data_IF_953058497383
#
_entry.id   IF_953058497383
#
_cell.length_a   1.000
_cell.length_b   1.000
_cell.length_c   1.000
_cell.angle_alpha   90.00
_cell.angle_beta   90.00
_cell.angle_gamma   90.00
#
_symmetry.space_group_name_H-M   'P 1'
#
loop_
_entity.id
_entity.type
_entity.pdbx_description
1 polymer ?
#
# COMPACT_ATOMS: atom_id res chain seq x y z
N UNK A 1 0.11 15.40 -5.63
CA UNK A 1 0.72 14.91 -3.82
C UNK A 1 0.14 16.68 -3.44
N UNK A 2 0.03 17.57 -4.18
CA UNK A 2 -0.07 18.63 -3.83
C UNK A 2 -1.96 18.77 -3.65
N UNK A 3 -2.75 18.69 -4.36
CA UNK A 3 -3.88 18.22 -4.35
C UNK A 3 -4.66 17.75 -3.02
N UNK A 4 -3.98 16.48 -2.72
CA UNK A 4 -4.07 15.50 -1.52
C UNK A 4 -3.66 16.51 -0.16
N UNK A 5 -2.68 16.82 -0.10
CA UNK A 5 -2.22 18.16 0.99
C UNK A 5 -3.29 18.74 1.24
N UNK A 6 -3.94 19.60 0.11
CA UNK A 6 -4.75 20.69 0.02
C UNK A 6 -6.42 20.16 0.57
N UNK A 7 -7.32 18.85 0.08
CA UNK A 7 -7.95 18.00 0.42
C UNK A 7 -7.90 18.05 2.27
N UNK A 8 -6.87 17.50 2.57
CA UNK A 8 -6.28 17.18 3.90
C UNK A 8 -6.25 18.18 4.76
N UNK A 9 -5.57 19.29 4.69
CA UNK A 9 -5.70 20.67 4.67
C UNK A 9 -7.35 21.68 5.53
N UNK A 10 -7.96 21.23 4.71
CA UNK A 10 -9.37 20.91 4.59
C UNK A 10 -10.01 20.52 5.90
N UNK A 11 -9.49 19.39 6.23
CA UNK A 11 -9.98 18.36 7.40
C UNK A 11 -8.77 18.23 8.57
N UNK A 12 -8.46 19.66 8.64
CA UNK A 12 -7.23 20.04 9.87
C UNK A 12 -8.14 19.59 11.38
N UNK A 13 -9.44 19.56 11.63
CA UNK A 13 -9.96 19.24 12.55
C UNK A 13 -9.82 17.43 12.83
N UNK A 14 -9.82 17.09 11.82
CA UNK A 14 -9.76 15.36 12.11
C UNK A 14 -8.47 15.11 12.58
N UNK A 15 -7.82 15.93 12.12
CA UNK A 15 -6.15 15.34 12.69
C UNK A 15 -6.16 15.83 14.01
N UNK A 16 -6.88 16.85 14.52
CA UNK A 16 -6.48 17.94 15.76
C UNK A 16 -7.15 16.19 16.09
N UNK A 17 -8.36 16.40 16.48
CA UNK A 17 -9.15 15.22 17.16
C UNK A 17 -8.52 13.57 17.25
N UNK A 18 -8.47 12.96 16.29
CA UNK A 18 -7.44 12.18 16.06
C UNK A 18 -6.31 11.97 16.63
N UNK A 19 -5.23 12.77 17.01
CA UNK A 19 -4.31 12.82 17.46
C UNK A 19 -4.62 12.66 19.17
N UNK A 20 -5.70 13.40 19.85
CA UNK A 20 -6.33 12.78 21.38
C UNK A 20 -6.76 11.68 21.53
N UNK A 21 -7.29 10.96 20.30
CA UNK A 21 -7.80 9.81 20.74
C UNK A 21 -7.88 8.43 19.94
N UNK A 22 -7.26 8.68 18.76
CA UNK A 22 -7.33 7.62 17.85
C UNK A 22 -8.45 7.03 17.47
N UNK A 23 -9.50 8.18 17.13
CA UNK A 23 -11.12 6.72 17.04
C UNK A 23 -11.43 6.85 15.46
N UNK A 24 -11.51 6.13 14.72
CA UNK A 24 -12.01 5.66 13.60
C UNK A 24 -12.88 7.45 12.94
N UNK A 25 -13.54 7.55 13.65
CA UNK A 25 -14.72 8.66 13.43
C UNK A 25 -13.97 10.31 12.76
N UNK A 26 -12.61 10.08 13.24
CA UNK A 26 -11.68 11.40 12.72
C UNK A 26 -10.68 10.66 11.46
N UNK A 27 -11.38 9.97 11.23
CA UNK A 27 -10.26 9.16 10.09
C UNK A 27 -10.20 10.44 8.64
N UNK A 28 -8.84 10.76 8.52
CA UNK A 28 -8.92 11.52 7.28
C UNK A 28 -9.51 10.39 5.75
N UNK A 29 -10.39 11.36 5.16
CA UNK A 29 -10.96 11.21 3.88
C UNK A 29 -9.90 10.78 2.84
N UNK A 30 -10.12 9.49 2.28
CA UNK A 30 -9.71 9.13 1.19
C UNK A 30 -9.73 9.24 -0.17
N UNK A 31 -10.98 9.79 -0.50
CA UNK A 31 -11.71 10.16 -1.84
C UNK A 31 -12.17 11.29 -1.56
N UNK A 32 -11.91 12.16 -2.56
CA UNK A 32 -12.26 13.68 -2.41
C UNK A 32 -12.76 13.73 -4.83
N UNK A 33 -14.17 14.66 -4.39
CA UNK A 33 -14.31 15.06 -5.53
C UNK A 33 -13.01 15.87 -6.66
N UNK A 34 -12.99 15.04 -7.97
CA UNK A 34 -11.97 15.18 -8.77
C UNK A 34 -11.68 16.74 -8.88
N UNK A 35 -12.39 17.70 -9.29
CA UNK A 35 -12.62 18.90 -9.59
C UNK A 35 -12.27 20.07 -8.43
N UNK A 36 -13.33 19.81 -7.29
CA UNK A 36 -13.31 20.32 -5.95
C UNK A 36 -12.04 19.96 -5.14
N UNK A 37 -11.91 18.78 -4.91
CA UNK A 37 -11.45 18.48 -3.77
C UNK A 37 -12.41 17.99 -2.15
N UNK A 38 -13.26 18.00 -2.33
CA UNK A 38 -14.32 17.76 -1.49
C UNK A 38 -15.01 16.95 -1.09
N UNK A 39 -15.18 16.52 0.25
CA UNK A 39 -15.53 15.03 0.38
C UNK A 39 -16.71 14.69 -0.36
N UNK A 40 -16.64 13.21 -1.00
CA UNK A 40 -17.47 12.48 -1.44
C UNK A 40 -18.07 11.86 -0.28
N UNK A 41 -18.27 11.79 0.34
CA UNK A 41 -18.71 10.95 1.43
C UNK A 41 -18.88 12.01 2.99
N UNK A 42 -20.11 11.84 3.14
CA UNK A 42 -19.94 13.16 5.09
C UNK A 42 -19.23 12.22 5.89
N UNK A 43 -18.78 13.10 6.77
CA UNK A 43 -17.74 12.63 7.99
C UNK A 43 -18.16 11.99 8.76
N UNK A 44 -19.88 11.97 8.96
CA UNK A 44 -20.12 10.95 9.98
C UNK A 44 -20.86 9.87 9.02
N UNK A 45 -20.78 9.75 7.87
CA UNK A 45 -20.78 8.38 7.20
C UNK A 45 -19.38 7.52 7.11
N UNK A 46 -18.25 8.26 6.93
CA UNK A 46 -16.94 8.00 6.43
C UNK A 46 -16.17 7.06 7.95
N UNK A 47 -16.23 5.93 8.05
CA UNK A 47 -15.66 4.92 9.25
C UNK A 47 -14.69 4.18 8.61
N UNK A 48 -14.00 4.55 7.49
CA UNK A 48 -13.03 3.84 7.36
C UNK A 48 -11.12 4.44 7.69
N UNK A 49 -11.34 3.94 8.33
CA UNK A 49 -9.49 5.10 9.16
C UNK A 49 -8.71 3.46 8.61
N UNK A 50 -8.07 3.92 7.57
CA UNK A 50 -6.39 3.88 6.48
C UNK A 50 -5.53 4.32 6.91
N UNK A 51 -4.50 4.13 8.12
CA UNK A 51 -3.77 4.47 8.22
C UNK A 51 -2.73 4.31 6.80
N UNK A 52 -2.39 3.53 6.72
CA UNK A 52 -1.28 3.41 5.33
C UNK A 52 -1.43 4.22 3.96
N UNK A 53 -2.65 4.73 4.04
CA UNK A 53 -2.94 5.85 2.87
C UNK A 53 -1.61 7.00 3.60
N UNK A 54 -2.37 7.49 4.32
CA UNK A 54 -1.05 8.68 5.22
C UNK A 54 0.50 8.34 4.88
N UNK A 55 0.03 7.35 5.59
CA UNK A 55 2.00 6.94 5.45
C UNK A 55 2.30 6.78 4.05
N UNK A 56 1.81 6.12 3.25
CA UNK A 56 2.45 6.22 1.71
C UNK A 56 2.28 7.63 1.68
N UNK A 57 1.58 8.50 1.73
CA UNK A 57 1.48 9.92 1.13
C UNK A 57 3.06 10.49 1.53
N UNK A 58 3.29 10.41 3.22
CA UNK A 58 4.17 10.65 3.78
C UNK A 58 5.85 10.10 2.99
N UNK A 59 5.79 9.02 3.11
CA UNK A 59 6.98 8.26 2.15
C UNK A 59 7.04 8.95 0.94
N UNK A 60 6.21 8.80 -0.08
CA UNK A 60 6.22 9.41 -1.48
C UNK A 60 6.48 10.74 -1.27
N UNK A 61 6.26 12.08 -0.14
CA UNK A 61 6.33 12.92 -0.28
C UNK A 61 8.07 13.09 -0.40
N UNK A 62 8.65 12.23 0.42
CA UNK A 62 10.25 12.10 0.92
C UNK A 62 10.35 11.75 -0.47
N UNK A 63 10.25 11.02 -1.34
CA UNK A 63 10.89 10.66 -2.17
C UNK A 63 10.63 11.87 -3.45
N UNK A 64 9.55 12.57 -3.65
CA UNK A 64 9.62 13.58 -4.60
C UNK A 64 10.97 15.06 -4.40
N UNK A 65 10.82 15.27 -3.19
CA UNK A 65 10.97 16.28 -2.49
C UNK A 65 12.77 16.19 -2.70
N UNK A 66 13.28 14.50 -2.08
CA UNK A 66 14.81 14.41 -1.89
C UNK A 66 14.99 14.07 -3.88
N UNK A 67 14.06 14.45 -4.68
CA UNK A 67 14.52 13.86 -6.27
C UNK A 67 14.26 15.34 -6.53
N UNK A 68 14.53 16.84 -5.83
CA UNK A 68 14.24 18.03 -6.16
C UNK A 68 12.87 18.51 -6.51
N UNK A 69 11.72 17.86 -6.49
CA UNK A 69 10.62 18.61 -6.75
C UNK A 69 10.14 19.66 -5.14
N UNK A 70 9.94 20.50 -5.86
CA UNK A 70 9.27 21.66 -4.62
C UNK A 70 7.72 21.02 -4.86
N UNK A 71 7.59 20.52 -3.46
CA UNK A 71 6.01 20.47 -3.16
C UNK A 71 5.62 21.03 -2.12
N UNK A 72 6.35 21.39 -0.68
CA UNK A 72 5.44 22.50 0.30
C UNK A 72 5.85 23.72 0.01
N UNK A 73 5.69 24.77 0.44
CA UNK A 73 5.44 26.34 -0.28
C UNK A 73 5.41 26.68 1.15
N UNK A 74 4.63 26.35 2.12
CA UNK A 74 4.08 27.28 3.00
C UNK A 74 4.42 26.65 4.53
N UNK A 75 4.71 27.58 5.30
CA UNK A 75 4.98 26.85 6.96
C UNK A 75 3.94 26.37 7.77
N UNK A 76 2.48 26.86 7.37
CA UNK A 76 1.43 25.74 7.47
C UNK A 76 1.14 24.73 7.07
N UNK A 77 1.71 24.54 5.89
CA UNK A 77 2.06 22.87 5.75
C UNK A 77 2.85 22.33 5.47
N UNK A 78 4.25 22.73 6.40
CA UNK A 78 5.37 21.67 7.12
C UNK A 78 4.40 21.55 8.55
N UNK A 79 4.09 22.28 9.59
CA UNK A 79 3.31 22.76 10.46
C UNK A 79 2.16 21.40 10.16
N UNK A 80 0.95 21.36 9.07
CA UNK A 80 0.69 20.41 8.63
C UNK A 80 0.94 19.02 8.53
N UNK A 81 2.11 18.92 7.63
CA UNK A 81 2.48 17.42 7.58
C UNK A 81 3.84 17.07 8.74
N UNK A 82 3.86 17.59 9.68
CA UNK A 82 4.45 17.38 10.92
C UNK A 82 2.99 16.30 11.65
N UNK A 83 1.96 17.31 11.52
CA UNK A 83 1.16 17.02 11.89
C UNK A 83 -0.40 15.71 11.60
N UNK A 84 0.78 15.27 10.71
CA UNK A 84 0.19 13.91 10.03
C UNK A 84 1.02 12.64 10.29
N UNK A 85 2.20 13.35 10.22
CA UNK A 85 3.64 12.58 11.56
C UNK A 85 2.63 11.89 12.51
N UNK A 86 2.67 13.17 13.57
CA UNK A 86 1.60 12.96 14.75
C UNK A 86 0.39 11.97 14.55
N UNK A 87 -0.21 11.90 13.64
CA UNK A 87 -1.06 11.09 13.00
C UNK A 87 -0.67 9.40 12.55
N UNK A 88 0.51 9.45 12.33
CA UNK A 88 0.60 8.03 11.66
C UNK A 88 1.34 6.96 12.94
N UNK A 89 2.24 8.30 14.22
CA UNK A 89 3.17 7.32 15.19
C UNK A 89 2.10 6.53 15.83
N UNK A 90 1.03 6.68 16.14
CA UNK A 90 0.48 5.70 17.02
C UNK A 90 0.07 4.07 16.02
N UNK A 91 0.30 4.09 15.28
CA UNK A 91 -0.47 2.86 14.40
C UNK A 91 -0.07 1.80 15.27
N UNK A 92 0.82 1.35 16.08
CA UNK A 92 1.36 0.29 16.23
C UNK A 92 0.42 0.27 17.59
N UNK A 93 -0.71 0.32 17.71
CA UNK A 93 -1.74 0.63 18.78
C UNK A 93 -3.20 0.80 18.16
N UNK A 94 -3.45 1.12 16.79
CA UNK A 94 -4.34 1.66 16.52
C UNK A 94 -5.36 0.96 15.88
N UNK A 95 -6.39 -0.11 15.78
CA UNK A 95 -7.01 -0.33 15.30
C UNK A 95 -7.31 -0.01 13.87
N UNK A 96 -7.21 -0.29 12.40
CA UNK A 96 -7.30 0.23 11.20
C UNK A 96 -8.40 -0.91 10.36
N UNK A 97 -8.76 -0.12 8.93
CA UNK A 97 -9.67 -1.44 8.10
C UNK A 97 -8.63 -1.36 7.20
N UNK A 98 -7.05 -1.14 7.25
CA UNK A 98 -6.18 -1.61 6.27
C UNK A 98 -6.04 -1.10 5.31
N UNK A 99 -5.85 -1.45 4.42
CA UNK A 99 -5.24 -0.97 2.81
C UNK A 99 -6.60 -1.50 1.98
N UNK A 100 -7.35 -2.03 2.15
CA UNK A 100 -8.26 -2.51 1.42
C UNK A 100 -9.87 -1.60 1.58
N UNK A 101 -10.30 -1.14 0.51
CA UNK A 101 -10.90 -0.05 0.87
C UNK A 101 -12.73 -0.65 2.03
N UNK A 102 -13.11 -1.41 1.44
CA UNK A 102 -13.47 -2.51 1.94
C UNK A 102 -13.51 -3.86 3.20
N UNK A 103 -12.34 -3.52 3.51
CA UNK A 103 -12.17 -4.76 4.69
C UNK A 103 -12.30 -4.81 5.54
N UNK A 104 -13.08 -4.21 5.75
CA UNK A 104 -14.41 -4.41 7.58
C UNK A 104 -15.42 -5.14 6.94
N UNK A 105 -15.45 -5.67 5.65
CA UNK A 105 -16.56 -6.61 5.08
C UNK A 105 -16.20 -8.38 5.79
N UNK A 106 -15.10 -8.33 6.69
CA UNK A 106 -14.47 -9.62 6.42
C UNK A 106 -14.75 -10.04 7.88
N UNK A 107 -14.61 -9.17 8.90
CA UNK A 107 -14.51 -9.34 10.41
C UNK A 107 -15.77 -8.48 10.99
N UNK A 108 -16.70 -8.26 10.43
CA UNK A 108 -17.76 -7.89 11.01
C UNK A 108 -18.28 -6.27 11.17
N UNK A 109 -17.30 -6.46 10.47
CA UNK A 109 -16.75 -4.95 10.18
C UNK A 109 -15.75 -3.92 11.41
N UNK A 110 -15.24 -4.85 12.17
CA UNK A 110 -14.25 -4.43 13.07
C UNK A 110 -12.93 -4.32 12.50
N UNK A 111 -12.48 -3.15 12.86
CA UNK A 111 -11.00 -2.82 12.51
C UNK A 111 -9.78 -3.48 13.50
N UNK A 112 -9.18 -3.81 13.10
CA UNK A 112 -7.74 -4.47 13.48
C UNK A 112 -6.87 -3.93 13.26
N UNK A 113 -5.60 -4.52 14.18
CA UNK A 113 -4.11 -3.82 13.57
C UNK A 113 -3.54 -4.55 12.74
N UNK A 114 -3.24 -4.09 11.63
CA UNK A 114 -2.42 -4.40 10.13
C UNK A 114 -1.50 -4.72 10.37
N UNK A 115 -0.53 -5.28 9.94
CA UNK A 115 0.56 -5.51 9.72
C UNK A 115 1.06 -4.77 8.16
N UNK A 116 0.46 -4.56 7.35
CA UNK A 116 1.20 -3.99 6.65
C UNK A 116 0.50 -2.11 6.64
N UNK A 117 -0.39 -1.69 7.69
CA UNK A 117 -0.90 -0.71 7.81
C UNK A 117 0.56 -0.01 8.67
N UNK A 118 0.55 -0.64 9.75
CA UNK A 118 2.07 -0.81 10.59
C UNK A 118 3.10 -0.78 10.18
N UNK A 119 3.51 -1.32 9.36
CA UNK A 119 4.89 -1.47 8.38
C UNK A 119 5.42 -0.41 7.69
N UNK A 120 3.92 0.23 6.71
CA UNK A 120 4.03 1.34 5.90
C UNK A 120 4.18 2.73 7.26
N UNK A 121 3.31 2.33 8.17
CA UNK A 121 4.15 4.00 8.89
C UNK A 121 5.10 3.46 9.55
N UNK A 122 6.27 2.62 10.08
CA UNK A 122 7.04 2.28 10.40
C UNK A 122 8.20 2.79 9.26
N UNK A 123 7.66 2.82 8.11
CA UNK A 123 8.44 3.12 6.71
C UNK A 123 8.41 4.43 6.61
N UNK A 124 7.22 4.66 6.79
CA UNK A 124 7.34 6.82 6.40
C UNK A 124 7.56 6.87 7.57
N UNK A 125 7.92 6.93 8.66
CA UNK A 125 8.42 7.59 9.62
C UNK A 125 10.00 8.01 9.37
N UNK A 126 10.43 6.45 9.30
CA UNK A 126 11.81 6.37 9.17
C UNK A 126 12.49 7.13 7.65
N UNK A 127 11.15 7.36 6.71
CA UNK A 127 12.02 8.04 5.57
C UNK A 127 11.98 9.63 5.70
N UNK A 128 10.76 10.27 7.00
CA UNK A 128 10.66 11.61 6.86
C UNK A 128 11.51 12.16 7.97
N UNK A 129 11.67 11.53 8.95
CA UNK A 129 12.82 12.24 10.10
C UNK A 129 13.85 12.49 9.69
N UNK A 130 13.96 13.91 10.38
CA UNK A 130 15.47 14.51 9.82
C UNK A 130 15.10 14.93 8.14
N UNK A 131 13.91 15.36 7.46
CA UNK A 131 13.79 15.37 6.05
C UNK A 131 13.29 17.20 6.08
N UNK A 132 14.20 18.03 5.39
CA UNK A 132 13.40 19.25 5.04
C UNK A 132 12.78 19.11 4.46
N UNK A 133 11.49 19.85 4.40
CA UNK A 133 10.56 19.55 3.67
C UNK A 133 10.62 20.65 2.18
N UNK A 134 11.60 21.76 2.93
CA UNK A 134 11.89 22.65 1.18
C UNK A 134 13.62 22.44 0.65
N UNK A 135 13.90 21.11 1.10
CA UNK A 135 14.86 20.81 -0.08
C UNK A 135 16.37 21.06 1.00
N UNK A 136 17.33 20.95 0.31
CA UNK A 136 18.51 21.40 0.73
C UNK A 136 18.80 22.43 0.99
N UNK A 137 17.85 23.75 0.20
CA UNK A 137 17.86 25.05 0.76
C UNK A 137 17.32 25.20 1.85
N UNK A 138 16.29 24.31 2.99
CA UNK A 138 15.37 24.95 3.69
C UNK A 138 16.24 24.70 5.36
N UNK A 139 15.60 26.14 6.35
CA UNK A 139 16.16 26.45 7.12
C UNK A 139 15.72 24.98 7.94
N UNK A 140 16.37 25.16 9.31
CA UNK A 140 16.13 24.48 10.35
C UNK A 140 14.37 23.66 10.77
N UNK A 141 13.56 25.02 10.66
CA UNK A 141 12.11 24.97 10.88
C UNK A 141 11.58 24.61 9.99
N UNK A 142 12.03 24.22 8.81
CA UNK A 142 11.61 23.06 7.60
C UNK A 142 11.36 22.15 7.82
N UNK A 143 12.77 21.35 9.29
CA UNK A 143 12.64 20.09 9.08
C UNK A 143 11.57 19.20 10.09
N UNK A 144 11.36 18.14 9.74
CA UNK A 144 10.37 17.07 9.93
C UNK A 144 11.08 16.65 11.46
N UNK A 145 10.29 16.08 12.10
CA UNK A 145 10.93 15.18 13.68
C UNK A 145 9.69 14.39 13.81
N UNK A 146 10.21 13.15 14.23
CA UNK A 146 9.87 11.90 14.45
C UNK A 146 10.15 11.61 16.05
N UNK A 147 9.22 11.06 16.40
CA UNK A 147 8.89 10.86 18.06
C UNK A 147 10.24 9.09 17.64
N UNK A 148 11.13 8.95 18.05
CA UNK A 148 12.29 7.54 17.85
C UNK A 148 11.28 6.54 18.72
N UNK A 149 10.54 6.79 19.85
CA UNK A 149 10.06 5.53 20.66
C UNK A 149 8.92 4.96 19.86
N UNK A 150 8.11 6.17 18.93
CA UNK A 150 7.01 5.66 18.55
C UNK A 150 7.36 4.65 17.05
N UNK A 151 8.28 5.34 16.61
CA UNK A 151 9.08 4.62 15.65
C UNK A 151 9.33 3.07 15.73
N UNK A 152 10.18 3.15 16.70
CA UNK A 152 10.85 1.80 17.70
C UNK A 152 9.73 0.86 18.12
N UNK A 153 8.37 1.50 18.53
CA UNK A 153 7.32 0.35 18.37
C UNK A 153 6.44 0.55 17.48
N UNK A 154 6.59 0.82 16.61
CA UNK A 154 5.73 0.19 14.98
C UNK A 154 6.79 -0.25 14.42
N UNK A 155 7.68 -0.96 14.59
CA UNK A 155 8.53 -1.50 14.17
C UNK A 155 8.68 -3.06 14.86
N UNK A 156 8.64 -2.58 16.27
CA UNK A 156 8.27 -4.12 16.99
C UNK A 156 7.50 -4.75 17.05
N UNK A 157 6.37 -3.84 17.15
CA UNK A 157 5.00 -4.48 16.50
C UNK A 157 4.81 -5.22 15.24
N UNK A 158 5.43 -4.56 14.08
CA UNK A 158 5.44 -5.34 12.94
C UNK A 158 5.94 -6.32 12.48
N UNK A 159 6.98 -6.59 12.83
CA UNK A 159 7.93 -7.41 12.78
C UNK A 159 7.49 -8.78 13.79
N UNK A 160 6.98 -8.33 14.84
CA UNK A 160 5.92 -9.78 16.07
C UNK A 160 5.03 -9.97 15.15
N UNK A 161 4.39 -9.32 14.25
CA UNK A 161 2.62 -9.64 13.40
C UNK A 161 3.30 -10.51 12.04
N UNK A 162 4.69 -10.18 11.56
CA UNK A 162 4.60 -11.38 10.55
C UNK A 162 5.21 -12.58 10.85
N UNK A 163 4.80 -13.46 9.87
CA UNK A 163 4.29 -13.35 8.60
C UNK A 163 2.86 -12.99 8.60
N UNK A 164 1.74 -12.65 9.77
CA UNK A 164 0.33 -12.55 10.12
C UNK A 164 -0.12 -11.22 9.64
N UNK A 165 -1.15 -10.79 8.63
CA UNK A 165 -1.53 -9.41 8.67
C UNK A 165 -2.03 -9.27 9.86
N UNK A 166 -3.43 -9.46 10.50
CA UNK A 166 -3.91 -9.24 11.50
C UNK A 166 -4.65 -10.49 12.13
N UNK A 167 -5.49 -10.38 12.87
CA UNK A 167 -5.94 -11.30 14.07
C UNK A 167 -7.07 -12.34 13.02
N UNK A 168 -7.46 -11.53 11.97
CA UNK A 168 -8.73 -12.40 11.39
C UNK A 168 -8.18 -13.01 9.99
N UNK A 169 -6.78 -12.57 9.63
CA UNK A 169 -6.36 -12.75 8.26
C UNK A 169 -4.54 -13.01 8.25
N UNK A 170 -4.32 -14.38 8.18
CA UNK A 170 -3.26 -14.98 8.45
C UNK A 170 -2.18 -14.62 7.23
N UNK A 171 -2.58 -14.07 6.28
CA UNK A 171 -1.70 -13.62 4.75
C UNK A 171 -2.28 -12.88 3.87
N UNK A 172 -2.34 -11.82 3.38
CA UNK A 172 -2.42 -10.84 2.42
C UNK A 172 -1.16 -10.78 1.96
N UNK A 173 -1.49 -10.28 0.44
CA UNK A 173 -1.09 -9.75 -0.72
C UNK A 173 -0.38 -8.09 -0.27
N UNK A 174 -0.85 -7.68 0.55
CA UNK A 174 -0.63 -6.40 1.14
C UNK A 174 0.67 -6.37 1.85
N UNK A 175 1.03 -7.35 2.37
CA UNK A 175 2.22 -7.50 3.16
C UNK A 175 3.62 -7.08 1.93
N UNK A 176 3.29 -7.54 0.84
CA UNK A 176 4.21 -7.20 -0.03
C UNK A 176 4.61 -5.63 -0.39
N UNK A 177 3.49 -4.92 -0.32
CA UNK A 177 4.04 -3.69 -0.57
C UNK A 177 4.19 -2.78 0.83
N UNK A 178 4.26 -3.86 1.98
CA UNK A 178 4.96 -3.55 3.39
C UNK A 178 6.54 -4.04 3.43
N UNK A 179 6.73 -5.10 2.95
CA UNK A 179 8.24 -5.74 3.24
C UNK A 179 8.98 -5.74 1.84
N UNK A 180 8.53 -5.40 0.82
CA UNK A 180 9.52 -4.78 -0.32
C UNK A 180 8.96 -3.47 -0.56
N UNK A 181 8.85 -3.12 -2.12
CA UNK A 181 8.30 -2.02 -2.40
C UNK A 181 7.12 -1.62 -2.76
N UNK A 182 6.58 -0.28 -2.26
CA UNK A 182 7.34 0.82 -1.62
C UNK A 182 8.21 0.97 -0.31
N UNK A 183 7.71 0.63 0.49
CA UNK A 183 7.97 0.45 1.83
C UNK A 183 9.42 0.12 2.26
N UNK A 184 9.56 -1.48 1.83
CA UNK A 184 10.83 -1.57 2.53
C UNK A 184 10.95 -1.77 3.97
N UNK A 185 9.98 -2.39 4.53
CA UNK A 185 9.84 -2.18 5.79
C UNK A 185 10.70 -2.42 7.01
N UNK A 186 11.05 -3.77 6.33
CA UNK A 186 12.21 -4.98 7.22
C UNK A 186 13.07 -5.09 6.54
N UNK A 187 14.41 -5.22 6.92
CA UNK A 187 15.58 -6.07 6.60
C UNK A 187 15.85 -7.35 7.01
N UNK A 188 15.14 -7.96 8.08
CA UNK A 188 15.00 -9.09 8.76
C UNK A 188 14.91 -10.12 7.29
N UNK A 189 15.80 -10.66 6.98
CA UNK A 189 16.23 -12.00 5.64
C UNK A 189 15.32 -12.63 6.20
N UNK A 190 14.79 -13.22 7.60
CA UNK A 190 14.05 -14.52 7.80
C UNK A 190 12.34 -14.17 7.83
N UNK A 191 12.44 -13.32 8.02
CA UNK A 191 10.86 -12.30 8.13
C UNK A 191 10.28 -12.05 6.76
N UNK A 192 11.11 -11.40 6.24
CA UNK A 192 11.16 -11.47 4.41
C UNK A 192 10.86 -12.28 3.73
N UNK A 193 11.62 -13.40 4.08
CA UNK A 193 11.90 -14.65 3.05
C UNK A 193 10.23 -15.24 3.86
N UNK A 194 10.24 -15.81 5.03
CA UNK A 194 9.03 -16.36 5.65
C UNK A 194 7.58 -15.84 4.77
N UNK A 195 7.48 -14.38 4.75
CA UNK A 195 6.36 -13.74 4.58
C UNK A 195 6.18 -13.92 3.00
N UNK A 196 6.97 -14.03 2.47
CA UNK A 196 7.11 -13.61 0.84
C UNK A 196 6.64 -14.90 0.26
N UNK A 197 7.55 -15.83 0.85
CA UNK A 197 7.11 -17.56 0.64
C UNK A 197 5.87 -17.51 1.07
N UNK A 198 4.92 -17.18 2.45
CA UNK A 198 3.59 -17.71 2.78
C UNK A 198 2.56 -16.98 1.81
N UNK A 199 2.97 -15.67 1.03
CA UNK A 199 2.05 -14.88 0.15
C UNK A 199 1.88 -15.87 -1.20
N UNK A 200 3.36 -16.17 -1.64
CA UNK A 200 3.19 -16.52 -2.75
C UNK A 200 2.67 -18.28 -2.50
N UNK A 201 3.17 -18.89 -1.82
CA UNK A 201 2.43 -20.48 -1.87
C UNK A 201 1.18 -20.33 -1.47
N UNK A 202 -0.08 -20.07 -1.14
CA UNK A 202 -1.21 -19.55 -0.60
C UNK A 202 -1.92 -18.30 -1.80
N UNK A 203 -1.40 -17.52 -1.91
CA UNK A 203 -2.50 -16.55 -2.78
C UNK A 203 -2.22 -16.48 -4.20
N UNK A 204 -0.75 -16.90 -4.74
CA UNK A 204 -0.88 -16.83 -5.68
C UNK A 204 -1.17 -17.91 -6.94
N UNK A 205 -1.98 -17.38 -7.78
CA UNK A 205 -2.99 -17.92 -9.01
C UNK A 205 -2.61 -17.71 -10.54
N UNK A 206 -3.46 -18.35 -11.25
CA UNK A 206 -3.18 -18.43 -12.93
C UNK A 206 -2.89 -16.65 -13.38
N UNK A 207 -4.01 -16.15 -13.08
CA UNK A 207 -4.04 -14.54 -12.74
C UNK A 207 -3.79 -13.52 -12.27
N UNK A 208 -2.85 -13.74 -11.22
CA UNK A 208 -2.58 -12.76 -9.90
C UNK A 208 -2.34 -13.23 -8.79
N UNK A 209 -2.36 -12.36 -7.71
CA UNK A 209 -2.44 -12.91 -6.35
C UNK A 209 -3.97 -12.62 -6.03
N UNK A 210 -4.43 -13.47 -4.89
CA UNK A 210 -5.84 -13.39 -4.26
C UNK A 210 -5.32 -12.50 -3.48
N UNK A 211 -6.51 -11.48 -2.68
CA UNK A 211 -6.03 -10.24 -1.87
C UNK A 211 -5.53 -10.97 -0.70
N UNK A 212 -6.94 -12.33 -0.06
CA UNK A 212 -6.12 -12.92 1.09
C UNK A 212 -7.44 -13.72 1.37
N UNK A 213 -7.55 -14.71 1.91
CA UNK A 213 -8.04 -16.06 1.61
C UNK A 213 -9.88 -15.73 2.25
N UNK A 214 -10.55 -16.37 1.55
CA UNK A 214 -12.28 -15.80 1.52
C UNK A 214 -12.27 -14.40 0.97
N UNK A 215 -11.90 -13.79 0.44
CA UNK A 215 -12.09 -12.24 0.08
C UNK A 215 -13.41 -12.18 -1.08
N UNK A 216 -14.41 -11.86 -0.35
CA UNK A 216 -15.32 -11.76 -1.29
C UNK A 216 -15.63 -10.90 -2.47
N UNK A 217 -14.81 -10.13 -2.47
CA UNK A 217 -14.55 -8.71 -3.28
C UNK A 217 -14.94 -8.98 -4.98
N UNK A 218 -15.60 -8.38 -5.65
CA UNK A 218 -15.52 -8.96 -7.29
C UNK A 218 -16.10 -9.94 -7.50
N UNK A 219 -15.83 -11.59 -6.56
CA UNK A 219 -16.71 -12.21 -6.65
C UNK A 219 -18.03 -12.18 -7.13
N UNK A 220 -18.53 -13.39 -7.98
CA UNK A 220 -19.97 -13.89 -8.47
C UNK A 220 -20.57 -13.59 -7.59
N UNK A 221 -20.56 -13.82 -6.37
CA UNK A 221 -21.25 -14.28 -5.07
C UNK A 221 -21.77 -12.65 -4.19
N UNK A 222 -20.62 -11.78 -4.75
CA UNK A 222 -20.67 -10.40 -3.69
C UNK A 222 -21.97 -9.76 -3.92
N UNK A 223 -22.42 -9.53 -2.69
CA UNK A 223 -23.51 -8.37 -2.77
C UNK A 223 -22.76 -7.08 -1.48
N UNK A 224 -22.95 -6.11 -3.07
CA UNK A 224 -22.47 -4.51 -2.98
C UNK A 224 -23.37 -3.70 -2.02
N UNK A 225 -24.09 -3.88 -1.64
CA UNK A 225 -25.25 -3.65 -0.80
C UNK A 225 -24.85 -3.66 0.83
N UNK A 226 -24.52 -4.60 1.53
CA UNK A 226 -24.07 -5.13 2.68
C UNK A 226 -22.86 -4.48 2.70
N UNK A 227 -22.98 -3.82 4.14
CA UNK A 227 -21.76 -3.21 4.70
C UNK A 227 -20.73 -4.63 5.11
N UNK A 228 -21.01 -5.73 5.72
CA UNK A 228 -19.97 -6.83 6.49
C UNK A 228 -21.01 -7.92 6.25
N UNK A 229 -20.06 -8.78 6.24
CA UNK A 229 -20.22 -10.16 6.15
C UNK A 229 -19.50 -10.95 8.06
N UNK A 230 -20.62 -11.97 8.14
CA UNK A 230 -20.05 -12.55 9.55
C UNK A 230 -18.84 -13.60 8.92
N UNK A 231 -17.80 -13.48 10.11
CA UNK A 231 -17.01 -14.25 9.57
C UNK A 231 -17.46 -16.37 9.03
N UNK A 232 -18.68 -16.89 9.50
CA UNK A 232 -18.92 -17.90 9.05
C UNK A 232 -18.90 -17.62 7.36
N UNK A 233 -20.02 -16.69 7.28
CA UNK A 233 -20.57 -16.48 6.01
C UNK A 233 -19.43 -16.27 4.48
N UNK A 234 -18.27 -15.83 5.39
CA UNK A 234 -16.83 -15.69 4.57
C UNK A 234 -16.54 -17.00 3.97
N UNK A 235 -17.04 -17.97 4.33
CA UNK A 235 -16.60 -19.28 3.79
C UNK A 235 -17.26 -19.27 2.55
N UNK A 236 -18.25 -18.77 1.68
CA UNK A 236 -18.91 -18.59 0.65
C UNK A 236 -18.07 -18.10 -0.21
N UNK A 237 -17.02 -17.87 -0.02
CA UNK A 237 -16.42 -17.29 -1.33
C UNK A 237 -14.97 -17.86 -1.13
N UNK A 238 -14.67 -19.07 -0.22
CA UNK A 238 -13.42 -19.75 -0.71
C UNK A 238 -12.81 -20.47 -1.60
N UNK A 239 -12.04 -20.70 -1.99
CA UNK A 239 -11.40 -21.13 -3.96
C UNK A 239 -12.34 -20.52 -5.31
N UNK A 240 -12.92 -19.25 -4.81
CA UNK A 240 -13.05 -18.19 -5.39
C UNK A 240 -13.12 -16.93 -5.75
N UNK A 241 -12.48 -16.97 -4.70
CA UNK A 241 -11.58 -15.38 -5.14
C UNK A 241 -10.94 -14.90 -6.33
N UNK A 242 -11.03 -13.46 -6.19
CA UNK A 242 -10.58 -12.67 -7.20
C UNK A 242 -9.16 -13.09 -7.53
N UNK A 243 -8.64 -12.58 -8.56
CA UNK A 243 -7.04 -12.97 -8.79
C UNK A 243 -6.48 -11.27 -9.54
N UNK A 244 -5.55 -11.19 -8.77
CA UNK A 244 -5.31 -9.42 -8.93
C UNK A 244 -3.59 -9.55 -10.28
N UNK A 245 -3.64 -9.15 -11.45
CA UNK A 245 -2.65 -8.82 -12.13
C UNK A 245 -1.64 -8.43 -11.66
N UNK A 246 -2.42 -7.42 -10.63
CA UNK A 246 -1.37 -5.47 -10.10
C UNK A 246 -0.10 -6.85 -9.78
N UNK A 247 -0.50 -7.48 -8.74
CA UNK A 247 0.47 -7.99 -7.98
C UNK A 247 1.34 -8.44 -8.38
N UNK A 248 1.33 -9.37 -9.77
CA UNK A 248 2.64 -10.03 -10.79
C UNK A 248 3.05 -8.63 -11.33
N UNK A 249 3.05 -7.46 -11.09
CA UNK A 249 3.61 -6.18 -11.56
C UNK A 249 4.83 -6.06 -10.33
N UNK A 250 4.36 -6.21 -9.24
CA UNK A 250 5.03 -5.79 -7.53
C UNK A 250 6.21 -7.00 -7.40
N UNK A 251 6.02 -8.09 -8.24
CA UNK A 251 6.88 -9.20 -8.20
C UNK A 251 7.88 -9.27 -8.86
N UNK A 252 7.71 -8.76 -10.32
CA UNK A 252 8.32 -7.43 -11.25
C UNK A 252 8.98 -6.52 -10.93
N UNK A 253 8.57 -5.90 -9.71
CA UNK A 253 9.71 -4.63 -9.35
C UNK A 253 10.38 -5.36 -8.29
N UNK A 254 10.29 -6.25 -7.15
CA UNK A 254 10.82 -6.84 -6.34
C UNK A 254 11.82 -7.36 -6.90
N UNK A 255 12.02 -8.56 -7.85
CA UNK A 255 12.84 -8.86 -8.88
C UNK A 255 13.79 -7.81 -9.13
N UNK A 256 13.62 -6.82 -10.30
CA UNK A 256 14.20 -5.57 -10.13
C UNK A 256 15.31 -5.14 -9.08
N UNK A 257 14.41 -5.04 -7.89
CA UNK A 257 15.52 -4.78 -6.55
C UNK A 257 16.72 -5.96 -5.71
N UNK A 258 16.19 -7.03 -6.08
CA UNK A 258 16.65 -8.13 -5.73
C UNK A 258 18.24 -8.70 -6.81
N UNK A 259 17.87 -8.14 -7.99
CA UNK A 259 18.79 -8.49 -8.97
C UNK A 259 18.38 -9.91 -9.59
N UNK A 260 17.45 -9.95 -9.31
CA UNK A 260 16.77 -11.77 -9.52
C UNK A 260 15.73 -11.85 -11.21
N UNK A 261 16.63 -11.75 -12.27
CA UNK A 261 15.96 -11.56 -13.79
C UNK A 261 15.53 -12.88 -13.98
N UNK A 262 15.77 -14.19 -13.32
CA UNK A 262 14.64 -15.06 -13.54
C UNK A 262 13.20 -14.82 -13.31
N UNK A 263 13.31 -14.11 -11.63
CA UNK A 263 12.03 -14.21 -11.28
C UNK A 263 11.21 -12.89 -11.81
N UNK A 264 11.76 -11.91 -12.92
CA UNK A 264 11.09 -10.84 -13.32
C UNK A 264 11.00 -11.50 -14.91
N UNK A 265 11.39 -12.53 -15.51
CA UNK A 265 11.15 -12.81 -16.30
C UNK A 265 9.79 -14.32 -16.47
N UNK A 266 9.83 -14.82 -15.27
CA UNK A 266 8.72 -15.45 -14.71
C UNK A 266 7.51 -14.43 -15.10
N UNK A 267 7.10 -13.53 -14.13
CA UNK A 267 6.37 -12.67 -13.84
C UNK A 267 5.57 -11.95 -14.86
N UNK A 268 6.64 -11.56 -15.31
CA UNK A 268 6.44 -10.72 -16.96
C UNK A 268 5.85 -11.93 -17.53
N UNK A 269 6.26 -13.36 -18.15
CA UNK A 269 5.54 -14.43 -18.68
C UNK A 269 4.18 -14.67 -18.34
N UNK A 270 4.39 -14.82 -16.95
CA UNK A 270 2.79 -15.12 -16.51
C UNK A 270 1.87 -13.88 -16.87
N UNK A 271 1.87 -12.67 -16.95
CA UNK A 271 1.63 -11.22 -16.76
C UNK A 271 1.29 -10.94 -18.45
N UNK A 272 1.87 -11.14 -19.03
CA UNK A 272 1.96 -11.32 -21.08
C UNK A 272 0.86 -11.89 -21.67
N UNK A 273 -0.26 -12.77 -21.24
CA UNK A 273 -1.69 -13.18 -21.49
C UNK A 273 -3.30 -12.15 -20.97
N UNK A 274 -2.46 -11.81 -19.58
CA UNK A 274 -3.64 -11.32 -18.88
C UNK A 274 -4.10 -9.79 -19.54
N UNK A 275 -2.76 -9.19 -20.01
CA UNK A 275 -3.13 -7.26 -20.33
C UNK A 275 -3.30 -7.26 -21.38
N UNK A 276 -4.76 -6.56 -21.39
CA UNK A 276 -5.33 -6.41 -22.56
C UNK A 276 -5.22 -5.12 -23.33
N UNK A 277 -5.05 -4.77 -24.83
CA UNK A 277 -4.82 -3.97 -25.55
C UNK A 277 -5.76 -2.92 -25.69
N UNK A 278 -5.87 -1.54 -25.98
CA UNK A 278 -7.22 -0.79 -26.27
C UNK A 278 -6.96 -0.52 -27.59
N UNK A 279 -7.84 0.64 -28.20
CA UNK A 279 -7.67 0.70 -29.83
C UNK A 279 -6.86 1.41 -30.64
N UNK A 280 -5.83 1.61 -29.67
CA UNK A 280 -4.79 2.17 -30.31
C UNK A 280 -3.39 1.04 -30.00
N UNK A 281 -3.45 0.03 -29.41
CA UNK A 281 -2.75 -0.93 -28.96
C UNK A 281 -2.01 -0.78 -28.01
N UNK A 282 -2.45 0.21 -26.97
CA UNK A 282 -1.77 0.63 -25.64
C UNK A 282 -2.37 -1.20 -23.98
N UNK A 283 -1.49 -1.08 -23.73
CA UNK A 283 -1.49 -2.49 -22.56
C UNK A 283 -2.38 -2.03 -21.81
N UNK A 284 -3.60 -2.36 -21.13
CA UNK A 284 -4.60 -2.26 -20.04
C UNK A 284 -3.98 -3.59 -18.88
N UNK A 285 -4.01 -3.20 -17.78
CA UNK A 285 -3.92 -3.77 -17.01
C UNK A 285 -5.80 -3.76 -16.08
N UNK A 286 -6.04 -5.40 -16.35
CA UNK A 286 -7.27 -5.69 -15.85
C UNK A 286 -7.35 -5.69 -14.55
N UNK A 287 -8.09 -4.82 -13.43
CA UNK A 287 -8.21 -4.93 -11.65
C UNK A 287 -7.85 -6.09 -11.16
N UNK A 288 -8.86 -6.91 -11.45
CA UNK A 288 -8.72 -8.74 -11.47
C UNK A 288 -9.14 -9.79 -11.98
N UNK A 289 -9.39 -11.07 -11.60
CA UNK A 289 -10.10 -11.63 -12.86
C UNK A 289 -10.91 -12.84 -12.07
N UNK A 290 -12.25 -12.67 -12.34
CA UNK A 290 -12.90 -13.48 -10.92
C UNK A 290 -13.73 -15.49 -12.00
N UNK A 291 -14.57 -16.12 -11.02
CA UNK A 291 -14.82 -17.35 -11.86
C UNK A 291 -16.08 -16.82 -12.09
N UNK A 292 -16.86 -17.09 -13.55
CA UNK A 292 -18.05 -17.21 -13.65
C UNK A 292 -19.08 -17.71 -12.70
N UNK A 293 -20.49 -17.32 -12.43
CA UNK A 293 -21.33 -17.63 -11.40
C UNK A 293 -21.44 -19.13 -12.17
N UNK A 294 -21.57 -19.17 -12.71
CA UNK A 294 -21.91 -20.55 -13.97
C UNK A 294 -21.00 -21.99 -13.59
N UNK A 295 -19.74 -21.87 -13.27
CA UNK A 295 -19.18 -22.37 -12.90
C UNK A 295 -18.42 -22.34 -11.25
N UNK A 296 -19.10 -21.80 -10.32
CA UNK A 296 -18.23 -21.65 -9.25
C UNK A 296 -18.14 -23.10 -8.60
N UNK A 297 -19.35 -23.73 -8.97
CA UNK A 297 -18.90 -25.18 -8.29
C UNK A 297 -17.81 -26.30 -8.67
N UNK A 298 -17.89 -26.11 -9.98
CA UNK A 298 -16.87 -26.69 -10.68
C UNK A 298 -15.08 -25.97 -9.72
N UNK A 299 -15.13 -24.93 -9.43
CA UNK A 299 -13.77 -24.20 -9.32
C UNK A 299 -13.83 -24.43 -8.08
N UNK A 300 -14.57 -24.72 -7.14
CA UNK A 300 -14.45 -24.96 -5.56
C UNK A 300 -14.22 -26.97 -5.66
N UNK A 301 -14.43 -27.86 -6.23
CA UNK A 301 -14.21 -28.81 -6.47
C UNK A 301 -12.83 -28.85 -6.83
N UNK A 302 -12.72 -28.08 -7.96
CA UNK A 302 -10.94 -28.56 -8.39
C UNK A 302 -10.39 -27.03 -8.98
N UNK A 303 -9.87 -26.57 -7.29
CA UNK A 303 -9.40 -24.91 -7.66
C UNK A 303 -8.24 -24.89 -9.05
N UNK A 304 -8.80 -23.54 -9.56
CA UNK A 304 -7.83 -23.28 -10.69
C UNK A 304 -8.40 -23.77 -12.10
N UNK A 305 -9.58 -24.86 -12.10
CA UNK A 305 -9.34 -26.03 -13.58
C UNK A 305 -10.51 -24.89 -14.22
N UNK A 306 -10.92 -23.63 -13.97
CA UNK A 306 -11.61 -22.73 -14.64
C UNK A 306 -11.28 -21.82 -14.98
N UNK A 307 -11.80 -21.23 -16.31
CA UNK A 307 -11.22 -20.13 -16.61
C UNK A 307 -11.72 -18.73 -15.94
N UNK A 308 -10.96 -18.12 -15.75
CA UNK A 308 -11.41 -16.53 -15.26
C UNK A 308 -11.36 -15.19 -16.26
N UNK A 309 -12.37 -14.56 -16.28
CA UNK A 309 -12.95 -13.32 -16.76
C UNK A 309 -12.28 -11.83 -16.15
N UNK A 310 -11.75 -11.45 -16.76
CA UNK A 310 -11.29 -10.28 -16.47
C UNK A 310 -12.36 -8.99 -16.07
N UNK A 311 -12.29 -8.30 -14.82
CA UNK A 311 -13.25 -7.26 -14.65
C UNK A 311 -13.72 -6.14 -15.51
N UNK A 312 -14.71 -5.35 -15.38
CA UNK A 312 -15.00 -4.72 -16.02
C UNK A 312 -14.08 -3.08 -15.78
N UNK A 313 -13.86 -3.37 -14.36
CA UNK A 313 -12.99 -2.06 -14.44
C UNK A 313 -11.09 -2.49 -14.58
N UNK A 314 -10.34 -1.95 -15.80
CA UNK A 314 -9.24 -1.77 -15.80
C UNK A 314 -9.30 -2.81 -17.73
N UNK A 315 -10.52 -1.46 -18.26
CA UNK A 315 -10.61 -1.41 -19.47
C UNK A 315 -10.16 0.21 -20.27
N UNK A 316 -10.40 -0.15 -21.43
CA UNK A 316 -9.88 1.68 -22.66
C UNK A 316 -10.54 2.94 -21.69
N UNK A 317 -11.90 2.49 -21.46
CA UNK A 317 -13.17 3.18 -20.67
C UNK A 317 -12.93 3.58 -18.90
N UNK A 318 -12.65 2.79 -18.26
CA UNK A 318 -12.37 2.81 -17.32
C UNK A 318 -11.29 2.06 -16.66
N UNK A 319 -9.91 3.00 -16.68
CA UNK A 319 -8.58 2.50 -16.28
C UNK A 319 -8.75 1.92 -14.47
N UNK A 320 -7.74 1.13 -14.19
CA UNK A 320 -7.52 0.55 -12.87
C UNK A 320 -6.29 1.23 -12.99
N UNK A 321 -6.52 2.65 -12.35
CA UNK A 321 -5.24 3.35 -12.41
C UNK A 321 -4.15 2.90 -11.42
N UNK A 322 -4.14 2.48 -10.12
CA UNK A 322 -3.23 2.01 -9.30
C UNK A 322 -2.08 0.74 -10.44
N UNK A 323 -3.13 -0.15 -11.04
CA UNK A 323 -2.56 -1.01 -11.88
C UNK A 323 -2.06 -0.74 -13.10
N UNK A 324 -2.33 0.22 -13.75
CA UNK A 324 -1.93 1.10 -14.82
C UNK A 324 -0.66 1.59 -14.66
N UNK A 325 -0.64 2.59 -13.01
CA UNK A 325 0.41 3.18 -12.95
C UNK A 325 1.48 2.02 -12.53
N UNK A 326 1.59 1.42 -11.92
CA UNK A 326 2.15 0.35 -11.45
C UNK A 326 3.27 -0.84 -12.72
N UNK A 327 2.04 -1.09 -13.55
CA UNK A 327 2.64 -1.25 -15.22
C UNK A 327 3.61 -0.18 -15.71
N UNK A 328 3.50 1.28 -16.00
CA UNK A 328 4.24 2.18 -16.63
C UNK A 328 5.78 2.02 -15.66
N UNK A 329 5.47 1.85 -14.08
CA UNK A 329 6.58 2.02 -13.43
C UNK A 329 7.80 0.40 -13.95
N UNK A 330 6.94 -0.73 -13.91
CA UNK A 330 7.76 -1.85 -14.54
C UNK A 330 8.14 -2.43 -15.35
N UNK A 331 7.10 -1.38 -16.46
CA UNK A 331 7.72 -1.32 -17.71
C UNK A 331 9.15 -0.19 -17.90
N UNK A 332 9.10 1.14 -17.56
CA UNK A 332 10.17 1.70 -17.24
C UNK A 332 11.89 0.63 -16.86
N UNK A 333 11.24 -0.26 -15.69
CA UNK A 333 12.55 -0.22 -14.86
C UNK A 333 13.08 -1.75 -16.21
N UNK A 334 12.07 -2.46 -16.72
CA UNK A 334 12.75 -3.46 -17.34
C UNK A 334 13.32 -3.16 -18.79
N UNK A 335 12.70 -1.91 -19.17
CA UNK A 335 13.43 -1.59 -20.43
C UNK A 335 14.50 -0.39 -20.58
N UNK A 336 15.32 -0.46 -18.80
CA UNK A 336 16.39 0.24 -18.54
C UNK A 336 16.21 1.69 -18.72
N UNK A 337 14.71 2.39 -18.44
CA UNK A 337 14.56 3.64 -19.06
C UNK A 337 14.36 4.27 -17.59
N UNK A 338 14.22 3.47 -16.83
CA UNK A 338 13.79 3.87 -15.20
C UNK A 338 15.20 3.10 -14.65
N UNK A 339 16.04 3.69 -13.46
CA UNK A 339 16.74 2.49 -12.28
C UNK A 339 16.01 3.05 -11.21
N UNK A 340 16.69 1.55 -10.50
CA UNK A 340 16.05 0.98 -9.09
C UNK A 340 15.95 2.30 -7.83
N UNK A 341 17.37 2.88 -8.25
CA UNK A 341 17.68 4.05 -7.50
C UNK A 341 16.90 5.12 -7.72
N UNK A 342 16.24 5.62 -8.84
CA UNK A 342 15.68 7.12 -8.98
C UNK A 342 14.33 6.48 -8.81
N UNK A 343 13.66 4.93 -8.89
CA UNK A 343 12.52 4.79 -8.02
C UNK A 343 12.67 4.66 -6.58
N UNK A 344 13.59 4.49 -6.14
CA UNK A 344 14.21 4.62 -4.48
C UNK A 344 15.26 5.78 -4.01
N UNK A 345 14.71 6.79 -4.49
CA UNK A 345 16.24 7.58 -4.52
C UNK A 345 16.39 7.92 -2.79
N UNK A 346 15.87 7.20 -1.71
CA UNK A 346 16.24 7.67 -0.76
C UNK A 346 16.97 6.30 0.15
N UNK A 347 17.31 4.86 -0.90
CA UNK A 347 17.50 3.89 -0.92
C UNK A 347 16.96 3.07 0.56
N UNK A 348 15.74 3.00 0.81
CA UNK A 348 15.61 2.52 1.60
C UNK A 348 15.28 0.73 1.66
N UNK A 349 15.50 0.31 0.37
CA UNK A 349 15.65 -1.21 -0.22
C UNK A 349 17.19 -1.83 0.62
N UNK A 350 17.99 -0.61 0.70
CA UNK A 350 19.15 -1.26 1.30
C UNK A 350 18.87 -0.74 2.57
N UNK A 351 19.42 -1.83 3.97
CA UNK A 351 19.86 -1.49 5.27
C UNK A 351 20.12 -0.46 5.55
N UNK A 352 19.93 0.06 7.00
CA UNK A 352 19.93 1.75 7.05
C UNK A 352 21.79 1.78 6.88
N UNK A 353 22.63 1.01 7.58
CA UNK A 353 23.71 1.02 7.60
C UNK A 353 24.41 1.32 5.91
N UNK A 354 24.02 0.40 5.04
CA UNK A 354 24.07 0.69 3.57
C UNK A 354 24.00 1.30 2.83
N UNK A 355 23.05 2.89 3.13
CA UNK A 355 22.20 3.71 3.00
C UNK A 355 23.35 4.96 2.81
N UNK A 356 23.96 5.37 1.72
CA UNK A 356 24.33 6.39 1.72
C UNK A 356 24.15 7.75 2.32
N UNK A 357 25.02 8.49 3.09
CA UNK A 357 24.79 9.79 4.07
C UNK A 357 24.28 10.55 2.57
N UNK A 358 23.41 11.38 2.82
CA UNK A 358 22.83 12.85 2.01
C UNK A 358 23.35 13.36 2.86
N UNK A 359 23.87 14.87 2.65
CA UNK A 359 23.89 16.03 2.70
C UNK A 359 22.51 16.61 3.25
N UNK A 360 22.16 17.24 4.29
CA UNK A 360 21.09 17.86 4.82
C UNK A 360 20.04 17.04 5.55
N UNK A 361 20.34 15.73 5.82
CA UNK A 361 19.61 14.74 6.20
C UNK A 361 20.22 14.95 7.84
N UNK A 362 19.24 15.21 8.62
CA UNK A 362 19.22 14.84 10.24
C UNK A 362 18.41 13.79 11.08
N UNK A 363 18.95 12.96 10.52
CA UNK A 363 18.10 11.69 10.89
C UNK A 363 18.93 10.84 12.14
N UNK A 364 18.45 11.16 13.54
CA UNK A 364 19.09 9.76 13.98
C UNK A 364 19.01 8.58 13.48
N UNK A 365 18.18 7.49 12.56
CA UNK A 365 17.98 6.28 12.19
C UNK A 365 19.03 5.95 11.20
N UNK A 366 19.85 7.38 10.73
CA UNK A 366 21.31 6.61 10.28
C UNK A 366 22.29 6.89 10.84
N UNK A 367 22.59 7.04 12.38
CA UNK A 367 23.45 7.11 12.95
C UNK A 367 23.95 5.48 13.51
N UNK A 368 25.05 5.41 12.49
CA UNK A 368 25.84 3.96 12.81
C UNK A 368 26.00 3.80 14.46
N UNK A 369 25.57 2.49 14.93
CA UNK A 369 25.60 2.02 16.09
C UNK A 369 26.87 1.77 15.52
N UNK A 370 28.07 2.71 16.53
CA UNK A 370 29.76 2.35 16.31
C UNK A 370 30.16 1.24 16.94
#
# INVERSE_FOLDING_TARGET
MRGILTCWMRQCEHVENFKKGQNPKFALHAKFHLLTGEEVISSEEYGHLQIDIVSLYLLFLVQMITSGLQIIYTMDEVTFVQNLVYYVERAYRTPDFGMWERGSKYNNGTPELHASSIGLAKAALEAINGCNLFGEKGASWSVIFVDIDAHNRNRSIFETLLPRESSSKNVDVSLLCAISFPAFATHDQVLYTKTRNQIVSLLEGKHGFKRFHRDGYGTALEDNKRRFYDIAETKEFEKIECEWPLFFLFMIIEGMFKGNEEQVEQYKNKLKPLVKRDKWGDPVVPKYYYVHRDQLILERSDPGSQGRQPSTEGNPRNLFLWGQSVWVIASLLMDGLLHINELDIIRRHLPSYNRPRKGGRYSAFQRHSG
#
